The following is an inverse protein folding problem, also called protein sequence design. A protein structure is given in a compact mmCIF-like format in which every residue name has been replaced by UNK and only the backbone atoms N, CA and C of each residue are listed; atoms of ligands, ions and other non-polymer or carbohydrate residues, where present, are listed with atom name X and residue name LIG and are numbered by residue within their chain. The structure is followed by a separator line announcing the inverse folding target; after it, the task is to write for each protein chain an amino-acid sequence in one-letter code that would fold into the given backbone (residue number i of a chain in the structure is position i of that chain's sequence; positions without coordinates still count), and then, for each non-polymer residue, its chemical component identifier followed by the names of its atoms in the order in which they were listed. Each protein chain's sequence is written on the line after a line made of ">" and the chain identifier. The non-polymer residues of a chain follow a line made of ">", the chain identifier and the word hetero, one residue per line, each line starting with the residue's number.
data_IF_101270718536
#
_entry.id   IF_101270718536
#
_cell.length_a   1.000
_cell.length_b   1.000
_cell.length_c   1.000
_cell.angle_alpha   90.00
_cell.angle_beta   90.00
_cell.angle_gamma   90.00
#
_symmetry.space_group_name_H-M   'P 1'
#
loop_
_entity.id
_entity.type
_entity.pdbx_description
1 polymer ?
#
# COMPACT_ATOMS: atom_id res chain seq x y z
N UNK A 1 -35.09 52.83 22.75
CA UNK A 1 -35.79 51.90 21.29
C UNK A 1 -35.65 50.26 22.26
N UNK A 2 -36.62 49.57 22.30
CA UNK A 2 -36.42 48.14 22.78
C UNK A 2 -37.31 46.86 22.05
N UNK A 3 -36.53 46.25 21.44
CA UNK A 3 -37.04 45.12 21.10
C UNK A 3 -36.80 43.60 20.89
N UNK A 4 -37.92 43.47 21.72
CA UNK A 4 -37.59 41.80 22.19
C UNK A 4 -38.16 41.36 20.80
N UNK A 5 -36.88 40.20 20.45
CA UNK A 5 -37.26 39.04 18.95
C UNK A 5 -37.68 37.68 20.30
N UNK A 6 -38.73 37.09 19.98
CA UNK A 6 -39.09 36.18 21.19
C UNK A 6 -39.16 34.90 19.73
N UNK A 7 -38.41 33.56 20.39
CA UNK A 7 -37.67 32.23 20.06
C UNK A 7 -38.98 32.28 18.87
N UNK A 8 -38.12 31.01 17.77
CA UNK A 8 -38.58 30.15 17.34
C UNK A 8 -37.72 28.87 17.32
N UNK A 9 -38.06 27.90 17.84
CA UNK A 9 -36.67 26.98 17.86
C UNK A 9 -37.61 25.71 17.24
N UNK A 10 -37.88 25.48 15.99
CA UNK A 10 -38.28 24.20 15.26
C UNK A 10 -37.58 23.01 15.79
N UNK A 11 -38.41 22.10 16.26
CA UNK A 11 -38.29 21.15 16.84
C UNK A 11 -38.32 19.59 15.59
N UNK A 12 -37.55 19.31 14.89
CA UNK A 12 -37.54 18.21 13.83
C UNK A 12 -37.92 16.55 14.49
N UNK A 13 -39.28 16.19 14.15
CA UNK A 13 -39.73 15.20 14.77
C UNK A 13 -39.08 13.61 13.48
N UNK A 14 -37.83 12.87 14.28
CA UNK A 14 -37.65 11.93 13.56
C UNK A 14 -38.79 11.03 14.02
N UNK A 15 -39.10 10.29 12.80
CA UNK A 15 -39.77 9.18 12.97
C UNK A 15 -39.08 8.03 12.81
N UNK A 16 -39.12 7.27 13.96
CA UNK A 16 -38.71 5.86 14.17
C UNK A 16 -39.39 4.75 13.19
N UNK A 17 -39.05 4.46 11.97
CA UNK A 17 -39.06 3.31 11.28
C UNK A 17 -38.85 2.09 12.35
N UNK A 18 -39.23 1.55 12.94
CA UNK A 18 -39.05 0.30 13.22
C UNK A 18 -38.91 -0.50 11.91
N UNK A 19 -37.77 -1.13 11.77
CA UNK A 19 -37.60 -2.42 10.91
C UNK A 19 -37.64 -3.96 12.02
N UNK A 20 -38.67 -4.60 11.94
CA UNK A 20 -39.22 -5.81 12.23
C UNK A 20 -37.64 -6.31 11.76
N UNK A 21 -37.46 -7.56 12.83
CA UNK A 21 -36.45 -8.68 12.70
C UNK A 21 -37.52 -9.37 11.89
N UNK A 22 -37.59 -9.76 11.03
CA UNK A 22 -37.59 -10.71 10.25
C UNK A 22 -37.04 -11.63 10.51
N UNK A 23 -36.78 -12.21 11.43
CA UNK A 23 -36.25 -14.16 11.10
C UNK A 23 -36.42 -14.70 9.91
N UNK A 24 -35.58 -14.75 8.66
CA UNK A 24 -35.96 -15.54 7.50
C UNK A 24 -34.86 -16.33 7.18
N UNK A 25 -34.96 -17.60 7.13
CA UNK A 25 -34.32 -18.77 6.68
C UNK A 25 -32.47 -19.16 6.97
N UNK A 26 -32.27 -20.01 7.42
CA UNK A 26 -31.44 -20.81 7.53
C UNK A 26 -31.00 -21.20 6.59
N UNK A 27 -29.49 -20.79 5.38
CA UNK A 27 -29.11 -21.39 4.15
C UNK A 27 -28.05 -22.13 4.78
N UNK A 28 -27.97 -23.37 4.62
CA UNK A 28 -27.26 -24.28 4.62
C UNK A 28 -25.85 -23.88 3.68
N UNK A 29 -24.37 -23.73 4.45
CA UNK A 29 -23.24 -23.09 3.63
C UNK A 29 -21.98 -22.23 4.18
N UNK A 30 -21.29 -22.99 4.95
CA UNK A 30 -19.86 -22.48 5.28
C UNK A 30 -19.97 -21.20 6.07
N UNK A 31 -19.39 -21.34 7.24
CA UNK A 31 -18.57 -20.07 8.15
C UNK A 31 -17.15 -19.80 6.96
N UNK A 32 -17.49 -19.25 6.27
CA UNK A 32 -16.46 -18.27 5.08
C UNK A 32 -16.10 -17.35 6.42
N UNK A 33 -15.04 -18.03 6.89
CA UNK A 33 -13.81 -17.05 7.37
C UNK A 33 -13.73 -15.95 6.78
N UNK A 34 -13.69 -14.52 7.11
CA UNK A 34 -13.10 -13.59 6.55
C UNK A 34 -11.45 -13.78 5.78
N UNK A 35 -11.28 -14.41 4.69
CA UNK A 35 -10.21 -14.31 3.92
C UNK A 35 -9.76 -13.04 4.14
N UNK A 36 -9.31 -12.41 4.82
CA UNK A 36 -8.34 -11.40 4.58
C UNK A 36 -7.75 -11.11 3.75
N UNK A 37 -8.06 -10.83 2.85
CA UNK A 37 -7.58 -10.44 1.31
C UNK A 37 -6.24 -9.58 1.62
N UNK A 38 -4.86 -9.93 1.59
CA UNK A 38 -3.78 -9.11 1.91
C UNK A 38 -3.81 -7.86 0.98
N UNK A 39 -3.79 -6.37 1.73
CA UNK A 39 -4.06 -5.44 1.39
C UNK A 39 -3.12 -5.27 0.45
N UNK A 40 -3.08 -4.84 -1.00
CA UNK A 40 -2.35 -4.46 -2.03
C UNK A 40 -0.92 -3.78 -1.79
N UNK A 41 0.20 -4.26 -1.25
CA UNK A 41 1.15 -3.65 -0.94
C UNK A 41 2.12 -3.33 -2.12
N UNK A 42 2.61 -2.17 -2.23
CA UNK A 42 3.08 -1.33 -3.79
C UNK A 42 4.80 -2.20 -3.58
N UNK A 43 5.40 -3.03 -2.67
CA UNK A 43 6.66 -3.13 -2.31
C UNK A 43 6.50 -4.58 -1.33
N UNK A 44 8.01 -5.04 -1.08
CA UNK A 44 8.57 -5.83 -0.20
C UNK A 44 9.29 -5.21 0.68
N UNK A 45 9.05 -5.22 2.24
CA UNK A 45 10.11 -5.28 3.50
C UNK A 45 10.73 -5.78 3.98
N UNK A 46 12.42 -5.26 3.59
CA UNK A 46 13.49 -6.57 3.66
C UNK A 46 14.25 -5.67 5.00
N UNK A 47 13.76 -6.46 6.45
CA UNK A 47 14.37 -5.81 7.23
C UNK A 47 16.25 -6.29 7.86
N UNK A 48 17.31 -6.00 7.97
CA UNK A 48 18.75 -6.44 7.89
C UNK A 48 18.23 -6.45 9.12
N UNK A 49 20.08 -7.19 10.31
CA UNK A 49 20.38 -7.76 11.17
C UNK A 49 20.44 -6.41 12.48
N UNK A 50 20.39 -4.97 11.56
CA UNK A 50 20.58 -4.05 12.53
C UNK A 50 19.32 -3.61 12.37
N UNK A 51 18.49 -3.69 12.04
CA UNK A 51 16.83 -3.17 11.92
C UNK A 51 17.22 -2.34 11.04
N UNK A 52 17.12 -2.22 9.41
CA UNK A 52 17.23 -1.58 8.39
C UNK A 52 16.44 -2.07 7.72
N UNK A 53 15.31 -1.11 7.55
CA UNK A 53 14.20 -1.72 6.12
C UNK A 53 14.79 -1.11 4.90
N UNK A 54 14.57 -1.96 4.06
CA UNK A 54 14.74 -1.72 2.37
C UNK A 54 13.47 -1.96 1.99
N UNK A 55 13.05 -0.91 1.20
CA UNK A 55 11.44 -1.57 0.01
C UNK A 55 12.33 -1.82 -1.23
N UNK A 56 12.01 -3.22 -1.34
CA UNK A 56 12.20 -3.96 -1.94
C UNK A 56 10.99 -4.64 -3.46
N UNK A 57 11.95 -4.66 -4.89
CA UNK A 57 10.69 -5.33 -5.86
C UNK A 57 11.22 -6.12 -6.59
N UNK A 58 10.77 -7.33 -6.82
CA UNK A 58 11.57 -8.56 -7.98
C UNK A 58 11.19 -8.41 -9.21
N UNK A 59 12.12 -8.20 -9.52
CA UNK A 59 12.15 -8.34 -11.49
C UNK A 59 12.84 -9.71 -11.85
N UNK A 60 11.94 -10.35 -12.00
CA UNK A 60 12.25 -11.71 -12.60
C UNK A 60 12.86 -12.91 -11.55
N UNK A 61 13.76 -12.54 -10.98
CA UNK A 61 14.49 -13.12 -10.00
C UNK A 61 15.83 -12.15 -9.62
N UNK A 62 15.56 -10.81 -9.58
CA UNK A 62 16.51 -10.02 -8.58
C UNK A 62 15.66 -8.95 -8.24
N UNK A 63 16.21 -8.73 -6.81
CA UNK A 63 15.86 -8.25 -6.00
C UNK A 63 16.52 -6.87 -6.42
N UNK A 64 16.08 -5.78 -6.50
CA UNK A 64 16.59 -4.37 -6.77
C UNK A 64 15.44 -3.10 -5.57
N UNK A 65 16.25 -2.46 -5.41
CA UNK A 65 15.64 -1.62 -4.34
C UNK A 65 14.60 -0.35 -5.18
N UNK A 66 13.25 -0.40 -4.08
CA UNK A 66 11.95 0.45 -4.53
C UNK A 66 12.37 1.67 -4.00
N UNK A 67 13.23 1.99 -3.01
CA UNK A 67 13.83 2.88 -2.90
C UNK A 67 14.80 3.14 -2.56
N UNK A 68 15.27 4.73 -2.84
CA UNK A 68 16.90 4.81 -2.55
C UNK A 68 17.34 5.42 -1.28
N UNK A 69 16.28 4.84 -0.53
CA UNK A 69 16.72 5.65 1.14
C UNK A 69 16.40 3.98 1.95
N UNK A 70 17.17 4.01 3.15
CA UNK A 70 17.25 3.13 3.66
C UNK A 70 16.87 3.31 5.49
N UNK A 71 16.02 2.78 5.92
CA UNK A 71 15.71 3.14 7.28
C UNK A 71 15.81 2.77 8.00
N UNK A 72 17.11 2.52 8.77
CA UNK A 72 17.32 2.03 10.04
C UNK A 72 16.94 2.38 11.69
N UNK A 73 15.84 1.62 12.10
CA UNK A 73 15.32 1.69 13.12
C UNK A 73 16.47 1.59 14.52
N UNK A 74 17.19 1.57 14.20
CA UNK A 74 18.79 1.21 15.49
C UNK A 74 18.31 2.57 16.66
N UNK A 75 19.26 2.00 17.26
CA UNK A 75 18.74 3.69 19.05
C UNK A 75 18.86 5.07 18.55
N UNK A 76 19.20 5.14 17.03
CA UNK A 76 19.91 6.56 16.75
C UNK A 76 18.43 6.87 15.39
N UNK A 77 17.29 6.16 15.27
CA UNK A 77 16.50 6.32 14.13
C UNK A 77 17.14 6.94 12.80
N UNK A 78 18.51 6.56 12.06
CA UNK A 78 19.22 6.68 10.85
C UNK A 78 18.47 6.32 9.79
N UNK A 79 18.67 7.74 8.69
CA UNK A 79 18.67 7.20 7.56
C UNK A 79 19.60 7.56 6.48
N UNK A 80 19.91 6.25 5.77
CA UNK A 80 20.76 6.58 4.73
C UNK A 80 20.47 6.71 2.84
N UNK A 81 20.80 7.26 2.05
CA UNK A 81 20.95 7.53 0.61
C UNK A 81 21.52 6.12 0.51
N UNK A 82 21.53 5.26 -0.67
CA UNK A 82 22.15 4.40 -1.82
C UNK A 82 22.72 4.85 -2.67
N UNK A 83 23.93 4.35 -2.42
CA UNK A 83 25.03 5.08 -3.78
C UNK A 83 24.45 5.76 -5.15
N UNK A 84 24.59 7.23 -5.53
CA UNK A 84 24.63 7.06 -6.81
C UNK A 84 24.52 6.11 -8.02
N UNK A 85 23.86 5.93 -8.71
CA UNK A 85 23.44 4.98 -10.24
C UNK A 85 23.54 3.57 -9.16
N UNK A 86 22.97 3.41 -8.32
CA UNK A 86 22.48 1.95 -7.70
C UNK A 86 21.42 1.35 -8.81
N UNK A 87 21.06 0.34 -8.91
CA UNK A 87 19.67 0.27 -9.64
C UNK A 87 18.58 0.24 -8.98
N UNK A 88 17.22 0.63 -9.43
CA UNK A 88 16.02 0.73 -8.13
C UNK A 88 15.21 0.56 -9.58
N UNK A 89 14.21 0.01 -8.70
CA UNK A 89 12.40 -0.30 -9.72
C UNK A 89 11.41 0.81 -9.01
N UNK A 90 10.65 1.19 -9.97
CA UNK A 90 9.43 2.43 -9.57
C UNK A 90 7.98 1.36 -10.06
N UNK A 91 7.47 0.64 -8.97
CA UNK A 91 6.10 0.25 -9.23
C UNK A 91 5.40 1.43 -9.95
N UNK A 92 4.65 0.56 -10.63
CA UNK A 92 3.33 1.07 -11.54
C UNK A 92 2.45 0.35 -11.37
N UNK A 93 1.55 1.07 -10.35
CA UNK A 93 -0.15 -0.06 -10.80
C UNK A 93 -0.53 0.60 -12.24
N UNK A 94 -0.84 -0.55 -12.89
CA UNK A 94 -1.85 -0.19 -13.90
C UNK A 94 -3.11 -0.54 -13.27
N UNK A 95 -4.02 0.65 -13.05
CA UNK A 95 -4.98 1.09 -12.75
C UNK A 95 -5.55 1.02 -14.16
N UNK A 96 -5.75 -0.69 -14.64
CA UNK A 96 -6.91 -0.56 -15.62
C UNK A 96 -7.64 -0.86 -14.66
N UNK A 97 -9.15 -0.30 -15.13
CA UNK A 97 -10.71 -1.29 -14.65
C UNK A 97 -10.81 -2.09 -15.45
N UNK A 98 -10.51 -3.37 -15.39
CA UNK A 98 -10.79 -4.49 -16.10
C UNK A 98 -11.33 -5.42 -15.56
N UNK A 99 -12.45 -5.13 -15.16
CA UNK A 99 -13.53 -5.96 -14.63
C UNK A 99 -13.42 -7.82 -14.87
N UNK A 100 -12.40 -8.32 -15.27
CA UNK A 100 -12.16 -9.54 -15.71
C UNK A 100 -10.47 -10.13 -15.38
N UNK A 101 -10.24 -9.57 -14.83
CA UNK A 101 -8.35 -10.23 -14.97
C UNK A 101 -8.06 -9.77 -13.55
N UNK A 102 -7.92 -10.68 -12.60
CA UNK A 102 -7.24 -10.64 -11.35
C UNK A 102 -5.48 -10.74 -11.61
N UNK A 103 -5.02 -11.78 -12.71
CA UNK A 103 -3.53 -11.61 -12.63
C UNK A 103 -2.89 -10.87 -13.99
N UNK A 104 -2.76 -9.47 -13.68
CA UNK A 104 -2.29 -8.82 -14.68
C UNK A 104 -1.25 -8.51 -14.11
N UNK A 105 -0.05 -9.14 -14.81
CA UNK A 105 1.27 -8.86 -13.63
C UNK A 105 2.00 -7.36 -13.69
N UNK A 106 2.31 -7.17 -12.18
CA UNK A 106 2.56 -5.82 -11.95
C UNK A 106 3.59 -5.63 -12.96
N UNK A 107 3.86 -4.08 -13.38
CA UNK A 107 4.57 -3.65 -14.37
C UNK A 107 5.25 -2.90 -13.52
N UNK A 108 6.86 -2.73 -13.29
CA UNK A 108 8.03 -1.70 -12.81
C UNK A 108 8.27 -0.95 -13.90
N UNK A 109 9.25 0.34 -13.26
CA UNK A 109 10.11 1.00 -14.35
C UNK A 109 11.27 1.04 -13.60
N UNK A 110 12.01 0.45 -14.58
CA UNK A 110 13.57 0.31 -14.46
C UNK A 110 14.71 1.84 -14.62
N UNK A 111 15.33 2.28 -12.80
CA UNK A 111 15.95 3.39 -12.93
C UNK A 111 16.93 3.38 -11.98
N UNK A 112 17.75 4.47 -11.76
CA UNK A 112 18.84 4.57 -10.82
C UNK A 112 18.71 5.46 -9.73
N UNK A 113 19.78 5.07 -8.68
CA UNK A 113 19.12 6.22 -7.76
C UNK A 113 20.58 7.40 -7.90
N UNK A 114 19.60 8.19 -7.79
CA UNK A 114 19.96 9.54 -8.03
C UNK A 114 19.34 10.64 -6.90
N UNK A 115 20.22 11.47 -5.95
CA UNK A 115 19.59 12.36 -5.16
C UNK A 115 18.93 12.03 -4.38
N UNK A 116 19.03 10.47 -4.35
CA UNK A 116 18.06 9.41 -2.89
C UNK A 116 16.58 9.41 -3.40
N UNK A 117 16.67 9.60 -4.75
CA UNK A 117 15.32 8.89 -5.48
C UNK A 117 15.54 8.33 -6.75
N UNK A 118 14.60 7.10 -7.21
CA UNK A 118 14.63 6.18 -7.91
C UNK A 118 14.07 7.18 -9.24
N UNK A 119 15.59 7.11 -10.38
CA UNK A 119 14.81 8.60 -11.32
C UNK A 119 15.14 7.35 -12.32
N UNK A 120 14.40 6.89 -13.55
CA UNK A 120 14.06 6.36 -14.47
C UNK A 120 14.98 6.77 -15.54
N UNK A 121 15.29 5.63 -16.17
CA UNK A 121 16.69 5.81 -17.40
C UNK A 121 15.87 6.07 -18.63
N UNK A 122 15.84 7.16 -19.68
CA UNK A 122 15.21 7.51 -21.19
C UNK A 122 15.92 6.56 -21.91
N UNK A 123 15.12 5.87 -22.36
CA UNK A 123 13.55 5.91 -22.43
C UNK A 123 13.53 5.62 -21.55
N UNK A 124 11.87 5.19 -20.96
CA UNK A 124 11.69 4.78 -19.91
C UNK A 124 11.13 3.42 -20.41
N UNK A 125 12.27 2.45 -19.70
CA UNK A 125 12.02 0.91 -19.78
C UNK A 125 10.95 0.20 -18.69
N UNK A 126 10.17 -0.54 -19.18
CA UNK A 126 8.84 -1.20 -18.44
C UNK A 126 9.53 -2.79 -18.04
N UNK A 127 9.29 -2.75 -16.94
CA UNK A 127 9.47 -4.38 -16.85
C UNK A 127 8.29 -4.93 -15.97
N UNK A 128 8.25 -6.50 -16.11
CA UNK A 128 7.53 -7.39 -15.29
C UNK A 128 8.05 -7.23 -14.00
N UNK A 129 7.06 -7.03 -12.59
CA UNK A 129 7.92 -7.18 -11.71
C UNK A 129 6.69 -7.69 -10.28
N UNK A 130 7.41 -8.19 -9.46
CA UNK A 130 6.33 -8.73 -8.74
C UNK A 130 6.91 -8.58 -7.05
N UNK A 131 6.03 -8.12 -6.27
CA UNK A 131 6.03 -7.74 -4.91
C UNK A 131 6.50 -8.81 -3.90
N UNK A 132 8.02 -9.15 -2.96
CA UNK A 132 8.06 -10.20 -2.51
C UNK A 132 7.39 -9.84 -1.20
N UNK A 133 7.20 -11.03 -0.66
CA UNK A 133 6.72 -11.14 1.25
C UNK A 133 7.98 -10.53 1.88
N UNK A 134 7.16 -10.00 2.90
CA UNK A 134 8.04 -9.50 3.57
C UNK A 134 9.05 -10.47 4.66
N UNK A 135 10.30 -9.90 4.91
CA UNK A 135 10.81 -10.72 5.59
C UNK A 135 12.42 -10.06 6.31
N UNK A 136 13.27 -10.88 7.07
CA UNK A 136 14.16 -10.48 7.89
C UNK A 136 15.20 -10.78 6.96
N UNK A 137 16.48 -10.31 7.04
CA UNK A 137 17.61 -10.68 6.98
C UNK A 137 18.62 -10.82 7.84
N UNK A 138 18.74 -11.64 8.63
CA UNK A 138 20.35 -11.30 9.28
C UNK A 138 21.72 -11.93 9.19
N UNK A 139 21.51 -11.77 7.84
CA UNK A 139 22.92 -12.04 7.29
C UNK A 139 23.62 -10.60 6.74
N UNK A 140 24.24 -10.05 7.86
CA UNK A 140 25.37 -8.73 8.13
C UNK A 140 26.38 -8.65 8.61
#
# INVERSE_FOLDING_TARGET
>A
MMLLWTFTLAIGIVASAEKENIDALQGCGDTAQPSVKPEEKDYGLVIDGNSCKRKVLLMKSLELPASCIVYCASKRNYSYALPNGTPCLRFTKKKFLLERRDDSPNTCILGKCMQKKCKPRRPRRQVACTVPKDRRDLRE
#
